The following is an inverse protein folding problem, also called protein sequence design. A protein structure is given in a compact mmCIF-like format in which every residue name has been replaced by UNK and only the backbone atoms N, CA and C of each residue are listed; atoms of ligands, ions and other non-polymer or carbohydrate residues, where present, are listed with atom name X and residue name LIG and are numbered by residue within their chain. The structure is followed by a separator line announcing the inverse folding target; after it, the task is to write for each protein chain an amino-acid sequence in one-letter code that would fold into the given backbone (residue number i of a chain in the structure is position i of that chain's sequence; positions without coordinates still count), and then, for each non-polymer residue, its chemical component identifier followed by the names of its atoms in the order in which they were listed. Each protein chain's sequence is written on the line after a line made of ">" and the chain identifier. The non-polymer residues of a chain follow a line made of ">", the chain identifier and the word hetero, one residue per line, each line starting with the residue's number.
data_IF_859433503467
#
_entry.id   IF_859433503467
#
_cell.length_a   1.000
_cell.length_b   1.000
_cell.length_c   1.000
_cell.angle_alpha   90.00
_cell.angle_beta   90.00
_cell.angle_gamma   90.00
#
_symmetry.space_group_name_H-M   'P 1'
#
loop_
_entity.id
_entity.type
_entity.pdbx_description
1 polymer ?
#
# COMPACT_ATOMS: atom_id res chain seq x y z
N UNK A 1 -8.81 -15.24 4.05
CA UNK A 1 -8.18 -15.61 2.78
C UNK A 1 -7.94 -13.69 2.68
N UNK A 2 -6.68 -13.36 1.98
CA UNK A 2 -6.35 -12.00 1.67
C UNK A 2 -7.06 -11.53 0.06
N UNK A 3 -7.88 -10.79 -0.02
CA UNK A 3 -7.73 -10.60 -1.30
C UNK A 3 -7.25 -8.83 -1.50
N UNK A 4 -6.39 -8.92 -2.92
CA UNK A 4 -6.04 -7.70 -3.37
C UNK A 4 -6.65 -6.80 -4.27
N UNK A 5 -6.78 -5.76 -4.51
CA UNK A 5 -7.28 -5.04 -5.40
C UNK A 5 -6.16 -3.61 -5.65
N UNK A 6 -6.34 -3.37 -6.93
CA UNK A 6 -5.53 -2.34 -7.12
C UNK A 6 -5.93 -1.28 -7.18
N UNK A 7 -5.27 0.05 -6.58
CA UNK A 7 -6.55 1.37 -6.09
C UNK A 7 -5.58 2.86 -7.11
N UNK A 8 -4.19 2.05 -7.34
CA UNK A 8 -3.49 3.41 -8.01
C UNK A 8 -2.28 2.84 -8.61
N UNK A 9 -1.43 3.42 -9.68
CA UNK A 9 -0.51 3.43 -9.96
C UNK A 9 0.59 5.00 -9.78
N UNK A 10 1.69 4.71 -10.00
CA UNK A 10 2.97 5.83 -10.13
C UNK A 10 3.63 5.36 -11.09
N UNK A 11 3.87 6.57 -12.20
CA UNK A 11 5.59 6.24 -12.81
C UNK A 11 6.39 7.61 -12.28
N UNK A 12 7.66 6.93 -11.68
CA UNK A 12 9.00 7.85 -11.36
C UNK A 12 9.99 7.80 -12.42
N UNK A 13 10.47 8.76 -12.20
CA UNK A 13 12.04 8.75 -13.48
C UNK A 13 13.12 8.87 -12.44
N UNK A 14 13.74 7.71 -12.29
CA UNK A 14 15.12 7.66 -11.56
C UNK A 14 16.31 9.04 -12.09
N UNK A 15 16.76 9.50 -10.35
CA UNK A 15 18.24 10.11 -11.92
C UNK A 15 18.96 9.42 -12.46
N UNK A 16 18.86 8.40 -12.81
CA UNK A 16 19.80 7.70 -14.13
C UNK A 16 19.12 7.71 -15.29
N UNK A 17 17.58 8.08 -15.00
CA UNK A 17 17.10 8.19 -16.29
C UNK A 17 15.86 7.15 -16.54
N UNK A 18 15.93 6.00 -15.24
CA UNK A 18 14.94 4.78 -15.28
C UNK A 18 13.71 5.18 -15.26
N UNK A 19 12.92 4.01 -15.37
CA UNK A 19 11.59 4.49 -15.04
C UNK A 19 10.57 3.19 -14.53
N UNK A 20 10.45 3.90 -13.14
CA UNK A 20 10.01 2.94 -12.09
C UNK A 20 8.14 2.90 -12.25
N UNK A 21 7.66 1.98 -11.90
CA UNK A 21 6.11 2.52 -11.64
C UNK A 21 5.80 1.77 -10.08
N UNK A 22 4.93 2.18 -9.71
CA UNK A 22 5.18 1.84 -8.19
C UNK A 22 3.37 1.57 -8.19
N UNK A 23 2.64 0.42 -7.54
CA UNK A 23 1.82 -0.14 -7.55
C UNK A 23 0.98 -0.19 -5.93
N UNK A 24 -0.49 0.42 -5.85
CA UNK A 24 -0.75 0.43 -4.37
C UNK A 24 -1.72 -0.28 -4.54
N UNK A 25 -2.31 -1.15 -3.50
CA UNK A 25 -3.03 -2.21 -3.66
C UNK A 25 -3.60 -1.82 -1.93
N UNK A 26 -5.41 -2.28 -2.42
CA UNK A 26 -5.60 -2.21 -0.57
C UNK A 26 -5.50 -4.12 -0.65
N UNK A 27 -5.36 -4.51 1.02
CA UNK A 27 -5.95 -5.81 1.03
C UNK A 27 -6.77 -6.01 1.66
N UNK A 28 -7.88 -7.16 1.22
CA UNK A 28 -8.30 -7.04 2.26
C UNK A 28 -9.02 -8.46 2.85
N UNK A 29 -8.87 -8.15 4.34
CA UNK A 29 -8.30 -10.07 4.87
C UNK A 29 -9.69 -10.36 5.23
N UNK A 30 -10.47 -11.67 4.94
CA UNK A 30 -11.55 -11.98 5.86
C UNK A 30 -10.73 -12.99 6.88
N UNK A 31 -11.54 -12.76 8.43
CA UNK A 31 -11.22 -13.71 9.10
C UNK A 31 -12.31 -14.03 9.76
N UNK A 32 -12.39 -15.68 10.71
CA UNK A 32 -13.67 -15.77 11.45
C UNK A 32 -13.19 -15.74 12.63
N UNK A 33 -13.78 -15.44 13.26
CA UNK A 33 -13.44 -15.37 15.16
C UNK A 33 -14.71 -15.51 15.63
N UNK A 34 -14.77 -16.40 16.42
CA UNK A 34 -16.08 -16.84 17.45
C UNK A 34 -17.26 -16.73 17.07
N UNK A 35 -17.42 -16.95 15.78
CA UNK A 35 -18.88 -16.61 14.54
C UNK A 35 -18.96 -15.97 13.98
N UNK A 36 -18.19 -14.65 14.45
CA UNK A 36 -18.30 -13.36 13.61
C UNK A 36 -17.44 -13.30 12.26
N UNK A 37 -17.85 -12.66 11.69
CA UNK A 37 -16.88 -11.83 9.85
C UNK A 37 -16.09 -11.05 10.15
N UNK A 38 -15.13 -11.03 10.54
CA UNK A 38 -14.14 -9.68 10.87
C UNK A 38 -13.13 -9.65 9.46
N UNK A 39 -13.49 -8.36 9.01
CA UNK A 39 -12.64 -7.69 7.82
C UNK A 39 -11.93 -6.54 8.62
N UNK A 40 -10.33 -7.00 8.46
CA UNK A 40 -9.47 -5.73 7.62
C UNK A 40 -8.95 -5.36 7.05
N UNK A 41 -8.29 -4.33 6.31
CA UNK A 41 -7.70 -3.76 5.57
C UNK A 41 -6.06 -3.10 5.41
N UNK A 42 -6.11 -3.64 4.63
CA UNK A 42 -4.22 -3.31 4.72
C UNK A 42 -4.15 -2.37 3.34
N UNK A 43 -2.54 -2.31 2.95
CA UNK A 43 -1.71 -1.97 1.97
C UNK A 43 -0.62 -2.45 1.20
N UNK A 44 -0.32 -2.94 0.37
CA UNK A 44 0.62 -3.19 -0.25
C UNK A 44 1.02 -2.39 -1.20
N UNK A 45 2.58 -1.82 -1.38
CA UNK A 45 3.09 -1.34 -2.41
C UNK A 45 4.25 -2.48 -2.94
N UNK A 46 4.24 -2.20 -4.60
CA UNK A 46 5.22 -2.93 -5.00
C UNK A 46 5.18 -1.91 -5.80
N UNK A 47 6.65 -1.86 -6.12
CA UNK A 47 7.81 -1.18 -7.01
C UNK A 47 8.70 -2.00 -7.91
N UNK A 48 8.28 -1.52 -9.82
CA UNK A 48 9.00 -2.37 -10.54
C UNK A 48 9.74 -2.03 -11.44
N UNK A 49 10.14 -2.45 -12.05
CA UNK A 49 10.96 -1.68 -13.72
C UNK A 49 10.71 -2.55 -14.47
N UNK A 50 10.35 -1.72 -16.09
CA UNK A 50 10.12 -2.41 -16.97
C UNK A 50 11.40 -2.59 -17.93
N UNK A 51 12.55 -3.80 -18.04
CA UNK A 51 14.17 -3.71 -18.37
C UNK A 51 13.85 -4.51 -19.70
N UNK A 52 13.73 -4.24 -20.96
CA UNK A 52 14.15 -5.22 -21.91
C UNK A 52 13.00 -6.11 -22.22
N UNK A 53 11.54 -5.45 -21.56
CA UNK A 53 10.14 -6.18 -22.23
C UNK A 53 9.96 -7.04 -20.65
N UNK A 54 10.81 -7.04 -20.11
CA UNK A 54 10.00 -7.60 -18.55
C UNK A 54 10.23 -6.94 -17.48
N UNK A 55 9.46 -7.15 -16.77
CA UNK A 55 8.77 -6.49 -15.30
C UNK A 55 9.65 -7.40 -14.49
N UNK A 56 10.36 -6.53 -13.99
CA UNK A 56 11.22 -6.48 -12.87
C UNK A 56 11.14 -6.17 -11.54
N UNK A 57 10.43 -6.79 -10.34
CA UNK A 57 10.01 -6.43 -9.10
C UNK A 57 11.53 -6.28 -8.51
N UNK A 58 11.21 -4.94 -7.77
CA UNK A 58 12.16 -4.36 -7.30
C UNK A 58 12.05 -4.11 -5.79
N UNK A 59 10.75 -4.14 -5.46
CA UNK A 59 10.83 -3.76 -3.85
C UNK A 59 9.24 -3.86 -3.42
N UNK A 60 8.63 -4.95 -2.54
CA UNK A 60 7.06 -5.21 -2.29
C UNK A 60 7.22 -5.40 -1.24
N UNK A 61 6.44 -4.31 -0.75
CA UNK A 61 6.48 -4.70 0.91
C UNK A 61 4.70 -4.41 1.27
N UNK A 62 4.26 -4.83 2.94
CA UNK A 62 2.49 -4.96 3.08
C UNK A 62 2.72 -5.06 4.65
N UNK A 63 1.43 -4.32 4.97
CA UNK A 63 0.95 -3.69 5.79
C UNK A 63 -0.35 -5.10 6.25
N UNK A 64 -0.68 -6.03 6.30
CA UNK A 64 -1.65 -6.81 6.31
C UNK A 64 -2.93 -6.31 7.52
N UNK A 65 -2.57 -5.47 8.70
CA UNK A 65 -3.51 -5.26 9.24
C UNK A 65 -3.55 -3.61 9.61
N UNK A 66 -3.93 -2.65 8.75
CA UNK A 66 -4.26 -1.02 8.74
C UNK A 66 -5.27 -1.07 9.61
N UNK A 67 -6.28 -1.03 9.58
CA UNK A 67 -7.86 -0.55 10.19
C UNK A 67 -8.32 -1.58 9.52
N UNK A 68 -9.54 -1.38 10.37
CA UNK A 68 -11.13 -2.15 10.08
C UNK A 68 -12.47 -1.53 9.58
N UNK A 69 -11.96 -0.29 8.97
CA UNK A 69 -12.65 0.67 7.98
C UNK A 69 -12.04 0.62 6.55
N UNK A 70 -13.02 0.38 5.53
CA UNK A 70 -12.33 0.42 3.87
C UNK A 70 -11.94 1.66 3.69
N UNK A 71 -12.84 2.53 4.09
CA UNK A 71 -12.99 3.54 3.57
C UNK A 71 -11.50 4.70 3.92
N UNK A 72 -11.14 4.54 5.20
CA UNK A 72 -9.73 4.84 6.06
C UNK A 72 -9.08 4.48 5.04
N UNK A 73 -8.76 2.80 5.17
CA UNK A 73 -7.53 2.16 4.21
C UNK A 73 -7.52 2.71 3.11
N UNK A 74 -8.57 3.25 2.01
CA UNK A 74 -8.27 4.11 0.46
C UNK A 74 -7.87 5.37 1.04
N UNK A 75 -8.20 6.10 1.59
CA UNK A 75 -7.69 7.32 2.07
C UNK A 75 -6.46 7.68 2.40
N UNK A 76 -5.79 6.50 3.33
CA UNK A 76 -4.33 6.56 3.65
C UNK A 76 -3.81 6.19 2.08
N UNK A 77 -4.18 4.93 1.23
CA UNK A 77 -3.43 4.78 -0.14
C UNK A 77 -3.82 5.81 -0.90
N UNK A 78 -5.10 6.36 -1.31
CA UNK A 78 -4.71 7.90 -1.81
C UNK A 78 -3.46 8.98 -1.69
N UNK A 79 -3.53 9.20 -0.11
CA UNK A 79 -2.50 9.66 0.01
C UNK A 79 -1.23 9.62 -0.21
N UNK A 80 -0.31 7.79 -0.17
CA UNK A 80 0.40 7.58 -0.70
C UNK A 80 0.47 7.74 -2.03
N UNK A 81 -0.12 7.22 -2.79
CA UNK A 81 -0.25 7.51 -4.59
C UNK A 81 0.57 8.64 -4.78
N UNK A 82 -0.32 9.64 -3.63
CA UNK A 82 -0.34 11.35 -4.24
C UNK A 82 1.40 11.77 -4.02
N UNK A 83 1.74 11.29 -2.76
CA UNK A 83 2.93 11.36 -2.54
C UNK A 83 4.30 10.69 -2.80
N UNK A 84 3.92 9.93 -3.94
CA UNK A 84 4.82 8.37 -4.58
C UNK A 84 5.22 7.61 -3.52
N UNK A 85 4.72 7.77 -2.45
CA UNK A 85 5.70 6.30 -1.38
C UNK A 85 6.04 5.36 -1.92
N UNK A 86 7.51 4.73 -1.61
CA UNK A 86 7.54 3.63 -2.10
C UNK A 86 7.57 2.63 -0.86
N UNK A 87 7.47 1.37 -1.35
CA UNK A 87 7.53 0.29 -0.09
C UNK A 87 8.22 0.17 1.24
N UNK A 88 9.97 1.14 1.27
CA UNK A 88 10.89 1.07 1.69
C UNK A 88 10.38 2.18 3.01
N UNK A 89 9.55 3.45 2.23
CA UNK A 89 9.15 4.58 3.11
C UNK A 89 7.50 4.25 3.37
N UNK A 90 7.18 2.92 3.22
CA UNK A 90 5.60 3.31 3.83
C UNK A 90 5.06 3.29 5.32
N UNK A 91 6.56 2.12 6.04
CA UNK A 91 6.00 2.19 7.08
C UNK A 91 6.69 3.55 8.42
N UNK A 92 6.81 4.46 7.90
CA UNK A 92 7.33 5.26 8.55
C UNK A 92 6.53 6.41 8.05
N UNK A 93 5.72 6.32 6.95
CA UNK A 93 4.54 7.52 6.68
C UNK A 93 3.77 6.58 7.19
N UNK A 94 3.26 5.87 7.46
CA UNK A 94 2.21 5.30 8.09
C UNK A 94 2.20 5.49 9.43
N UNK A 95 3.03 5.18 10.25
CA UNK A 95 3.48 5.17 11.69
C UNK A 95 3.09 6.94 12.11
N UNK A 96 3.61 8.01 10.83
CA UNK A 96 3.43 9.14 10.72
C UNK A 96 2.03 9.61 11.01
N UNK A 97 1.28 8.91 10.14
CA UNK A 97 -0.06 8.85 10.07
C UNK A 97 -0.83 8.28 10.61
N UNK A 98 -1.02 7.47 11.23
CA UNK A 98 -1.47 6.94 12.34
C UNK A 98 -1.28 7.53 14.03
N UNK A 99 -0.01 8.32 14.29
CA UNK A 99 0.31 9.16 15.46
C UNK A 99 -0.31 10.50 15.49
N UNK A 100 -1.20 10.86 14.45
CA UNK A 100 -2.14 12.19 14.09
C UNK A 100 -3.28 11.91 14.73
N UNK A 101 -3.63 11.35 15.63
CA UNK A 101 -4.62 11.08 16.23
C UNK A 101 -4.29 11.68 17.93
N UNK A 102 -4.25 13.26 17.99
CA UNK A 102 -4.00 13.75 19.03
C UNK A 102 -5.43 13.28 19.68
N UNK A 103 -5.70 12.36 20.58
CA UNK A 103 -7.04 11.69 21.84
C UNK A 103 -6.52 13.05 22.58
N UNK A 104 -8.06 13.90 21.96
CA UNK A 104 -8.33 15.23 22.86
C UNK A 104 -9.46 15.18 23.10
#
# INVERSE_FOLDING_TARGET
>A
MITKFLEGTRNCTTPEGEIIQLEYYLLENQGTEIGSIIKNYGIEIVKKRSHFGETIYIETDKIECLTYDKEKAKEIINKLISNSVTPISMLYIIDDLMDETPCA
#
